data_IF_093360047099
#
_entry.id   IF_093360047099
#
_cell.length_a   1.000
_cell.length_b   1.000
_cell.length_c   1.000
_cell.angle_alpha   90.00
_cell.angle_beta   90.00
_cell.angle_gamma   90.00
#
_symmetry.space_group_name_H-M   'P 1'
#
loop_
_entity.id
_entity.type
_entity.pdbx_description
1 polymer ?
#
# COMPACT_ATOMS: atom_id res chain seq x y z
N UNK A 1 -15.55 15.59 3.35
CA UNK A 1 -15.70 15.29 2.52
C UNK A 1 -14.35 16.35 1.55
N UNK A 2 -13.45 15.53 0.58
CA UNK A 2 -11.95 16.07 0.62
C UNK A 2 -12.74 16.82 -0.81
N UNK A 3 -12.20 17.71 -1.31
CA UNK A 3 -13.02 18.70 -2.59
C UNK A 3 -11.28 19.12 -3.35
N UNK A 4 -10.49 18.20 -3.78
CA UNK A 4 -9.28 19.10 -4.18
C UNK A 4 -9.65 18.81 -5.69
N UNK A 5 -8.94 19.91 -6.26
CA UNK A 5 -9.24 20.19 -8.09
C UNK A 5 -7.77 19.46 -8.46
N UNK A 6 -6.65 18.92 -7.75
CA UNK A 6 -5.44 18.44 -8.34
C UNK A 6 -4.72 17.32 -7.30
N UNK A 7 -4.32 16.02 -7.93
CA UNK A 7 -3.85 15.23 -7.30
C UNK A 7 -2.48 15.96 -6.62
N UNK A 8 -2.49 15.69 -5.15
CA UNK A 8 -1.31 16.99 -4.09
C UNK A 8 0.09 16.27 -5.31
N UNK A 9 1.03 17.53 -5.10
CA UNK A 9 2.17 16.87 -6.33
C UNK A 9 3.23 16.19 -5.82
N UNK A 10 2.96 15.58 -4.58
CA UNK A 10 3.76 14.91 -4.00
C UNK A 10 2.98 13.75 -2.44
N UNK A 11 2.58 12.52 -2.76
CA UNK A 11 2.35 11.87 -1.78
C UNK A 11 3.13 12.11 -0.58
N UNK A 12 4.59 12.21 -0.45
CA UNK A 12 5.32 12.56 0.80
C UNK A 12 4.49 13.83 1.41
N UNK A 13 4.40 14.58 0.86
CA UNK A 13 3.84 16.08 1.74
C UNK A 13 2.80 16.62 2.12
N UNK A 14 1.82 15.10 1.41
CA UNK A 14 0.72 15.09 1.93
C UNK A 14 0.20 14.16 2.97
N UNK A 15 1.44 13.06 3.31
CA UNK A 15 1.66 12.58 4.59
C UNK A 15 2.42 12.39 5.76
N UNK A 16 3.35 13.70 5.09
CA UNK A 16 4.56 14.11 6.12
C UNK A 16 3.95 14.46 7.98
N UNK A 17 2.94 15.14 7.89
CA UNK A 17 2.26 15.66 9.18
C UNK A 17 1.73 14.87 10.38
N UNK A 18 1.31 13.31 9.32
CA UNK A 18 0.68 12.47 9.76
C UNK A 18 1.58 11.39 10.54
N UNK A 19 2.75 11.55 9.65
CA UNK A 19 3.51 10.36 9.66
C UNK A 19 4.70 10.86 11.15
N UNK A 20 4.78 12.41 10.61
CA UNK A 20 6.09 12.60 12.70
C UNK A 20 4.74 12.74 13.18
N UNK A 21 3.19 12.52 13.46
CA UNK A 21 2.84 12.79 14.46
C UNK A 21 2.76 11.58 15.10
N UNK A 22 2.44 10.14 13.74
CA UNK A 22 2.22 8.59 14.08
C UNK A 22 3.69 8.52 15.03
N UNK A 23 4.90 8.79 14.35
CA UNK A 23 6.11 8.45 14.68
C UNK A 23 6.28 8.89 16.59
N UNK A 24 5.99 10.17 16.98
CA UNK A 24 5.93 11.04 18.27
C UNK A 24 5.16 9.62 19.01
N UNK A 25 3.94 9.52 18.59
CA UNK A 25 2.88 8.95 20.08
C UNK A 25 3.66 7.19 19.51
N UNK A 26 3.79 6.40 18.45
CA UNK A 26 4.33 5.19 18.74
C UNK A 26 5.58 5.47 19.87
N UNK A 27 6.71 6.61 19.65
CA UNK A 27 7.55 6.46 20.47
C UNK A 27 7.25 7.20 21.83
N UNK A 28 6.72 8.20 21.97
CA UNK A 28 6.55 8.81 23.09
C UNK A 28 5.45 8.13 23.88
N UNK A 29 4.21 7.78 23.11
CA UNK A 29 2.95 7.80 23.67
C UNK A 29 2.17 8.77 23.95
N UNK A 30 1.21 8.82 24.61
CA UNK A 30 0.30 9.92 24.69
C UNK A 30 0.28 10.41 26.05
N UNK A 31 0.35 11.62 26.61
CA UNK A 31 0.38 12.24 28.55
C UNK A 31 -1.38 12.48 28.36
N UNK A 32 -1.73 11.53 29.18
CA UNK A 32 -3.19 12.05 29.98
C UNK A 32 -3.04 12.11 31.08
N UNK A 33 -3.50 12.83 32.45
CA UNK A 33 -3.85 12.85 33.67
C UNK A 33 -2.33 12.44 34.08
N UNK A 34 -1.26 12.58 33.70
CA UNK A 34 0.44 13.11 34.11
C UNK A 34 0.99 11.31 33.82
N UNK A 35 -0.48 10.31 32.96
CA UNK A 35 0.26 8.80 32.97
C UNK A 35 0.98 9.30 31.20
N UNK A 36 2.05 8.50 30.85
CA UNK A 36 2.12 8.37 29.14
C UNK A 36 1.14 6.98 29.03
N UNK A 37 0.76 7.04 28.28
CA UNK A 37 0.15 5.52 27.35
C UNK A 37 0.34 5.80 26.02
N UNK A 38 1.48 4.35 25.94
CA UNK A 38 1.53 3.82 24.65
C UNK A 38 0.87 3.49 23.59
N UNK A 39 1.09 4.07 22.21
CA UNK A 39 0.40 3.70 21.18
C UNK A 39 0.46 2.89 20.20
N UNK A 40 -0.50 2.34 19.92
CA UNK A 40 -0.07 1.07 18.78
C UNK A 40 -0.45 1.26 17.11
N UNK A 41 -0.04 1.45 16.15
CA UNK A 41 -1.44 1.26 15.05
C UNK A 41 -1.88 0.20 14.67
N UNK A 42 -3.28 -0.27 14.62
CA UNK A 42 -3.45 -2.04 14.35
C UNK A 42 -3.84 -1.76 12.85
N UNK A 43 -4.39 -0.88 12.44
CA UNK A 43 -4.80 -0.50 11.36
C UNK A 43 -4.83 0.62 10.06
N UNK A 44 -4.66 0.61 9.38
CA UNK A 44 -4.91 1.70 8.50
C UNK A 44 -5.86 1.65 7.23
N UNK A 45 -6.92 1.94 7.22
CA UNK A 45 -8.50 1.65 6.76
C UNK A 45 -8.82 2.89 5.54
N UNK A 46 -8.67 2.38 4.48
CA UNK A 46 -8.60 2.91 3.16
C UNK A 46 -9.36 2.31 1.94
N UNK A 47 -10.27 2.58 0.65
CA UNK A 47 -10.39 2.30 -0.35
C UNK A 47 -9.12 1.59 -1.46
N UNK A 48 -9.03 1.26 -2.46
CA UNK A 48 -8.30 0.93 -3.65
C UNK A 48 -7.14 1.94 -3.64
N UNK A 49 -7.94 2.84 -4.33
CA UNK A 49 -7.57 3.79 -4.83
C UNK A 49 -6.49 4.37 -3.46
N UNK A 50 -7.39 5.28 -2.84
CA UNK A 50 -6.47 6.08 -1.52
C UNK A 50 -5.12 4.99 -0.79
N UNK A 51 -5.26 3.51 -0.94
CA UNK A 51 -4.41 2.57 -0.36
C UNK A 51 -3.19 2.40 -1.67
N UNK A 52 -3.86 2.66 -2.65
CA UNK A 52 -2.33 2.44 -3.86
C UNK A 52 -2.13 4.27 -3.74
N UNK A 53 -2.33 4.96 -3.69
CA UNK A 53 -2.02 6.55 -3.21
C UNK A 53 -0.78 6.91 -1.92
N UNK A 54 -1.31 6.13 -0.94
CA UNK A 54 -0.88 6.65 0.32
C UNK A 54 0.56 5.55 0.60
N UNK A 55 0.59 4.06 -0.13
CA UNK A 55 1.55 3.49 0.01
C UNK A 55 2.23 3.72 -1.28
N UNK A 56 2.17 4.70 -2.34
CA UNK A 56 3.23 5.01 -3.39
C UNK A 56 2.84 3.60 -3.95
N UNK A 57 1.76 2.54 -4.40
CA UNK A 57 2.01 1.47 -5.92
C UNK A 57 1.18 1.79 -6.75
N UNK A 58 1.18 0.94 -7.72
CA UNK A 58 0.09 0.94 -8.58
C UNK A 58 -0.95 0.38 -8.21
N UNK A 59 -2.06 1.45 -8.89
CA UNK A 59 -3.37 1.51 -8.64
C UNK A 59 -4.36 -0.10 -9.39
N UNK A 60 -5.41 -0.40 -8.81
CA UNK A 60 -6.12 -1.38 -9.28
C UNK A 60 -6.51 -1.28 -10.94
N UNK A 61 -5.74 -2.50 -11.62
CA UNK A 61 -6.18 -2.64 -12.93
C UNK A 61 -4.99 -2.87 -13.83
N UNK A 62 -3.98 -2.51 -12.57
CA UNK A 62 -2.40 -2.59 -13.28
C UNK A 62 -1.53 -3.99 -12.97
N UNK A 63 -0.82 -4.24 -14.32
CA UNK A 63 -0.26 -5.25 -14.12
C UNK A 63 0.15 -6.08 -13.12
N UNK A 64 0.82 -5.25 -12.25
CA UNK A 64 1.15 -5.77 -10.66
C UNK A 64 0.35 -4.96 -9.70
N UNK A 65 -0.80 -4.20 -9.37
CA UNK A 65 -1.44 -3.88 -8.60
C UNK A 65 -1.65 -4.40 -7.43
N UNK A 66 -1.94 -6.07 -7.19
CA UNK A 66 -2.29 -6.64 -5.76
C UNK A 66 -1.36 -6.02 -4.94
N UNK A 67 -1.94 -5.13 -3.41
CA UNK A 67 -1.22 -5.14 -2.68
C UNK A 67 -0.70 -5.42 -1.41
N UNK A 68 -1.07 -7.11 -1.93
CA UNK A 68 -1.24 -8.46 -0.70
C UNK A 68 -0.12 -9.79 -1.53
N UNK A 69 -0.10 -9.71 -2.99
CA UNK A 69 0.92 -11.12 -3.48
C UNK A 69 1.59 -10.55 -4.56
N UNK A 70 2.29 -10.93 -5.13
CA UNK A 70 2.89 -10.72 -6.75
C UNK A 70 2.07 -11.43 -7.54
N UNK A 71 1.33 -11.27 -7.95
CA UNK A 71 0.64 -11.53 -9.13
C UNK A 71 0.70 -10.71 -10.11
N UNK A 72 1.03 -11.34 -11.49
CA UNK A 72 1.02 -10.35 -12.63
C UNK A 72 -0.26 -10.67 -13.18
N UNK A 73 -1.11 -9.72 -14.01
CA UNK A 73 -2.07 -9.68 -14.75
C UNK A 73 -1.87 -9.79 -16.02
N UNK A 74 -2.69 -10.22 -16.38
CA UNK A 74 -2.70 -10.33 -18.03
C UNK A 74 -3.53 -9.48 -18.67
N UNK A 75 -3.29 -9.03 -20.34
CA UNK A 75 -4.06 -8.02 -20.76
C UNK A 75 -4.75 -9.02 -21.94
N UNK A 76 -6.12 -9.18 -22.06
CA UNK A 76 -6.88 -10.05 -22.63
C UNK A 76 -7.89 -8.70 -23.61
N UNK A 77 -7.55 -9.22 -24.75
CA UNK A 77 -8.45 -7.93 -25.59
C UNK A 77 -10.12 -8.74 -25.19
N UNK A 78 -11.00 -7.80 -25.34
CA UNK A 78 -12.32 -7.66 -25.16
C UNK A 78 -12.80 -6.58 -26.22
N UNK A 79 -13.40 -7.56 -27.06
CA UNK A 79 -13.89 -6.62 -28.70
C UNK A 79 -12.44 -5.69 -29.00
N UNK A 80 -12.74 -4.35 -28.73
CA UNK A 80 -12.05 -2.83 -28.92
C UNK A 80 -11.06 -2.37 -28.22
N UNK A 81 -11.47 -2.78 -27.12
CA UNK A 81 -10.47 -2.89 -25.41
C UNK A 81 -9.56 -3.95 -25.41
N UNK A 82 -8.32 -3.58 -24.16
CA UNK A 82 -7.71 -4.62 -23.37
C UNK A 82 -8.32 -4.23 -22.38
N UNK A 83 -8.27 -5.20 -21.25
CA UNK A 83 -8.62 -5.18 -20.07
C UNK A 83 -7.50 -6.31 -19.38
N UNK A 84 -7.14 -6.17 -18.01
CA UNK A 84 -6.06 -6.53 -17.35
C UNK A 84 -7.15 -7.79 -16.89
N UNK A 85 -6.63 -9.34 -16.89
CA UNK A 85 -7.16 -10.18 -15.94
C UNK A 85 -6.28 -10.07 -14.80
N UNK A 86 -6.76 -11.58 -13.76
CA UNK A 86 -5.76 -12.11 -12.88
C UNK A 86 -6.03 -13.69 -12.87
N UNK A 87 -5.63 -14.38 -13.91
CA UNK A 87 -6.30 -15.91 -14.07
C UNK A 87 -5.42 -16.83 -13.07
N UNK A 88 -4.13 -16.06 -12.73
CA UNK A 88 -3.69 -17.15 -11.91
C UNK A 88 -4.02 -16.81 -10.00
N UNK A 89 -4.79 -17.77 -9.63
CA UNK A 89 -5.13 -18.02 -8.22
C UNK A 89 -4.15 -18.29 -6.91
N UNK A 90 -2.58 -18.75 -7.28
CA UNK A 90 -1.79 -19.15 -6.52
C UNK A 90 -0.26 -17.80 -6.92
N UNK A 91 -0.55 -16.98 -6.10
CA UNK A 91 0.66 -16.47 -6.20
C UNK A 91 0.97 -15.97 -5.04
N UNK A 92 2.57 -16.10 -4.58
CA UNK A 92 3.39 -15.78 -3.05
C UNK A 92 2.99 -14.08 -2.49
N UNK A 93 3.04 -14.29 -1.33
CA UNK A 93 1.95 -13.13 -0.32
C UNK A 93 3.38 -12.15 -0.48
N UNK A 94 3.37 -10.65 -0.59
CA UNK A 94 3.81 -10.19 -0.29
C UNK A 94 4.66 -10.00 1.10
N UNK A 95 5.54 -9.42 2.11
CA UNK A 95 6.05 -8.98 3.44
C UNK A 95 6.67 -7.62 3.28
N UNK A 96 6.48 -7.52 4.56
CA UNK A 96 6.93 -5.73 5.20
C UNK A 96 8.27 -5.81 4.24
N UNK A 97 8.97 -6.78 4.80
CA UNK A 97 10.41 -6.87 4.63
C UNK A 97 10.80 -6.53 3.54
N UNK A 98 9.87 -7.41 2.59
CA UNK A 98 10.64 -7.33 1.02
C UNK A 98 10.09 -6.55 0.14
N UNK A 99 8.78 -5.93 0.70
CA UNK A 99 8.02 -4.46 0.14
C UNK A 99 8.84 -3.33 0.72
N UNK A 100 9.78 -2.85 1.86
CA UNK A 100 10.53 -2.00 2.12
C UNK A 100 12.04 -2.30 1.61
N UNK A 101 12.26 -3.43 1.39
CA UNK A 101 13.37 -3.48 0.38
C UNK A 101 13.55 -3.29 -0.97
N UNK A 102 12.35 -3.49 -1.37
CA UNK A 102 11.35 -3.35 -2.79
C UNK A 102 12.75 -4.78 -3.45
N UNK A 103 12.47 -5.61 -3.12
CA UNK A 103 12.99 -6.25 -3.88
C UNK A 103 13.14 -7.05 -4.89
N UNK A 104 13.65 -7.49 -5.96
CA UNK A 104 13.07 -8.19 -7.08
C UNK A 104 12.60 -9.28 -6.73
N UNK A 105 11.52 -9.74 -7.50
CA UNK A 105 10.63 -10.89 -7.06
C UNK A 105 11.30 -12.54 -7.45
N UNK A 106 10.71 -13.30 -6.71
CA UNK A 106 11.55 -14.96 -6.75
C UNK A 106 11.82 -14.90 -8.05
N UNK A 107 10.92 -14.77 -8.94
CA UNK A 107 10.89 -15.21 -10.41
C UNK A 107 12.35 -14.32 -11.29
N UNK A 108 12.61 -13.34 -10.78
CA UNK A 108 13.83 -12.28 -11.21
C UNK A 108 13.37 -11.40 -11.69
N UNK A 109 12.05 -11.21 -11.91
CA UNK A 109 11.63 -9.90 -11.91
C UNK A 109 11.84 -8.60 -11.50
N UNK A 110 11.51 -7.52 -11.51
CA UNK A 110 12.04 -6.54 -10.88
C UNK A 110 10.89 -6.12 -10.16
N UNK A 111 10.12 -5.57 -9.42
CA UNK A 111 9.26 -5.10 -8.30
C UNK A 111 9.10 -3.55 -8.84
N UNK A 112 9.99 -2.68 -9.87
CA UNK A 112 9.68 -1.47 -10.08
C UNK A 112 7.64 -1.73 -11.16
N UNK A 113 7.32 -2.92 -11.01
CA UNK A 113 5.90 -3.34 -11.86
C UNK A 113 5.22 -2.91 -10.91
N UNK A 114 5.65 -2.42 -9.44
CA UNK A 114 4.06 -2.77 -8.35
C UNK A 114 4.62 -0.75 -7.57
N UNK A 115 5.90 -0.52 -7.44
CA UNK A 115 5.90 0.64 -6.50
C UNK A 115 6.17 1.71 -7.86
N UNK A 116 5.55 3.36 -7.66
CA UNK A 116 5.19 3.91 -8.56
C UNK A 116 6.59 4.83 -8.54
N UNK A 117 7.47 4.85 -7.99
CA UNK A 117 9.01 5.32 -7.58
C UNK A 117 10.00 4.46 -6.84
N UNK A 118 11.51 4.56 -7.20
CA UNK A 118 12.21 3.69 -6.61
C UNK A 118 12.63 4.18 -5.24
N UNK A 119 12.41 5.37 -4.62
CA UNK A 119 12.26 5.95 -3.52
C UNK A 119 11.11 5.70 -2.26
N UNK A 120 11.78 5.17 -1.33
CA UNK A 120 10.76 5.36 0.08
C UNK A 120 9.91 6.80 0.05
N UNK A 121 8.20 6.33 -0.03
CA UNK A 121 7.51 6.92 0.73
C UNK A 121 7.31 7.26 2.11
N UNK A 122 7.16 8.61 2.56
CA UNK A 122 7.51 8.80 3.89
C UNK A 122 6.53 7.58 4.90
N UNK A 123 5.86 7.23 4.58
CA UNK A 123 4.60 6.07 5.20
C UNK A 123 5.38 4.77 5.82
N UNK A 124 6.82 4.78 4.98
CA UNK A 124 7.64 3.58 5.70
C UNK A 124 8.29 4.23 6.34
N UNK A 125 8.66 5.09 6.52
CA UNK A 125 8.96 6.11 8.29
C UNK A 125 8.80 5.40 9.58
N UNK A 126 7.67 5.27 10.04
CA UNK A 126 7.27 4.58 10.95
C UNK A 126 7.86 2.99 11.46
N UNK A 127 7.40 2.48 12.42
CA UNK A 127 7.14 0.63 12.46
C UNK A 127 6.10 0.25 11.96
N UNK A 128 5.47 0.66 10.78
CA UNK A 128 4.12 0.03 11.08
C UNK A 128 4.39 -1.58 9.48
N UNK A 129 3.48 -2.15 9.51
CA UNK A 129 3.39 -3.10 8.71
C UNK A 129 2.90 -3.04 7.25
N UNK A 130 3.82 -2.77 6.36
CA UNK A 130 2.89 -2.39 4.88
C UNK A 130 2.06 -3.19 4.56
N UNK A 131 1.81 -4.34 4.52
CA UNK A 131 1.20 -5.64 4.34
C UNK A 131 0.21 -5.56 5.25
N UNK A 132 0.13 -5.84 6.65
CA UNK A 132 -0.69 -6.69 7.26
C UNK A 132 -1.49 -5.23 8.02
N UNK A 133 -1.20 -4.05 8.24
CA UNK A 133 -1.53 -2.89 8.76
C UNK A 133 -2.52 -2.35 7.80
N UNK A 134 -2.68 -2.40 6.70
CA UNK A 134 -3.63 -2.48 5.36
C UNK A 134 -4.92 -3.49 5.25
N UNK A 135 -5.73 -3.67 5.98
CA UNK A 135 -7.09 -4.63 5.58
C UNK A 135 -7.65 -4.01 4.09
N UNK A 136 -7.69 -5.21 3.48
CA UNK A 136 -8.41 -5.07 2.12
C UNK A 136 -9.88 -5.42 2.50
N UNK A 137 -10.75 -4.48 2.62
CA UNK A 137 -11.95 -4.05 2.10
C UNK A 137 -12.45 -5.59 1.45
N UNK A 138 -13.41 -5.87 1.57
CA UNK A 138 -14.12 -7.37 1.07
C UNK A 138 -14.81 -6.66 -0.19
N UNK A 139 -15.05 -5.64 -0.60
CA UNK A 139 -15.47 -5.98 -2.31
C UNK A 139 -14.13 -6.07 -2.83
N UNK A 140 -12.79 -6.38 -2.60
CA UNK A 140 -11.78 -7.11 -3.29
C UNK A 140 -11.43 -8.08 -2.95
N UNK A 141 -12.16 -8.83 -2.03
CA UNK A 141 -11.90 -10.29 -1.82
C UNK A 141 -12.45 -11.63 -2.82
N UNK A 142 -12.52 -11.51 -4.39
CA UNK A 142 -12.82 -12.02 -5.22
C UNK A 142 -11.58 -12.99 -5.48
N UNK A 143 -10.48 -12.99 -4.68
CA UNK A 143 -9.66 -14.32 -4.26
C UNK A 143 -10.23 -14.60 -2.82
N UNK A 144 -11.12 -15.43 -3.08
CA UNK A 144 -10.74 -16.83 -1.61
C UNK A 144 -10.24 -17.95 -2.09
N UNK A 145 -9.42 -18.17 -1.32
CA UNK A 145 -9.29 -19.51 -1.37
C UNK A 145 -9.93 -20.51 -1.29
#
# INVERSE_FOLDING_TARGET
>A
MFNGLQKTESYNNYLLEFVEEIEDLLQNGFLWNGIIHPVQVRAIICDAPAMAFVKAIKSHGGYYCCSKCYIKGEAVATGNNTKIVYPDLHSEQRTNEAFRARKILPSGEDDTGHHMKKEPNVLQRPPIDMIKTFPVDKIMSLVKA
#
